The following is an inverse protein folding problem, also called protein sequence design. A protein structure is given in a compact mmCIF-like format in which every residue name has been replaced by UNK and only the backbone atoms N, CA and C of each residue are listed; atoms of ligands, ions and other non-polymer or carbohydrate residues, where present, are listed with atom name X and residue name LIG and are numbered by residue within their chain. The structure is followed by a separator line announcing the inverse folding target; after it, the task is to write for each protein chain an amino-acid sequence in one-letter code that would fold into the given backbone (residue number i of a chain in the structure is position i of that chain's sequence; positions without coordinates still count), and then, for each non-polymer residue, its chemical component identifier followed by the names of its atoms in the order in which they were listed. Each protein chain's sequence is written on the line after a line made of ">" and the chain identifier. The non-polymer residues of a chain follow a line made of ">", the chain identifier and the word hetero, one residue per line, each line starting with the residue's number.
data_IF_144781006869
#
_entry.id   IF_144781006869
#
_cell.length_a   1.000
_cell.length_b   1.000
_cell.length_c   1.000
_cell.angle_alpha   90.00
_cell.angle_beta   90.00
_cell.angle_gamma   90.00
#
_symmetry.space_group_name_H-M   'P 1'
#
loop_
_entity.id
_entity.type
_entity.pdbx_description
1 polymer ?
#
# COMPACT_ATOMS: atom_id res chain seq x y z
N UNK A 1 2.21 -1.22 -12.59
CA UNK A 1 2.86 -0.30 -14.03
C UNK A 1 1.55 -0.21 -14.49
N UNK A 2 0.53 -0.97 -14.81
CA UNK A 2 -0.71 -0.28 -15.14
C UNK A 2 -1.43 1.17 -14.55
N UNK A 3 -1.61 1.04 -13.44
CA UNK A 3 -2.30 1.58 -12.40
C UNK A 3 -2.07 3.13 -12.27
N UNK A 4 -0.63 3.55 -12.68
CA UNK A 4 0.03 4.32 -12.47
C UNK A 4 0.08 5.28 -14.04
N UNK A 5 -0.52 4.66 -15.03
CA UNK A 5 -0.26 5.32 -16.06
C UNK A 5 -1.05 6.82 -16.42
N UNK A 6 -2.35 6.63 -15.64
CA UNK A 6 -3.51 8.46 -15.51
C UNK A 6 -2.53 9.07 -14.82
N UNK A 7 -1.84 8.70 -14.14
CA UNK A 7 -1.25 9.59 -12.85
C UNK A 7 -2.62 9.82 -11.89
N UNK A 8 -3.10 9.16 -11.23
CA UNK A 8 -4.03 9.40 -10.37
C UNK A 8 -3.79 10.09 -8.75
N UNK A 9 -4.49 10.52 -8.55
CA UNK A 9 -4.70 11.37 -7.16
C UNK A 9 -4.66 10.33 -6.21
N UNK A 10 -5.42 8.98 -6.37
CA UNK A 10 -5.60 7.89 -5.25
C UNK A 10 -5.11 6.47 -6.21
N UNK A 11 -4.14 5.79 -5.48
CA UNK A 11 -3.70 4.40 -5.37
C UNK A 11 -4.45 3.68 -4.49
N UNK A 12 -5.44 2.71 -5.13
CA UNK A 12 -5.63 1.46 -4.31
C UNK A 12 -4.95 0.15 -5.04
N UNK A 13 -4.09 -0.41 -3.85
CA UNK A 13 -3.37 -1.57 -3.62
C UNK A 13 -4.08 -2.58 -2.77
N UNK A 14 -4.41 -3.46 -3.88
CA UNK A 14 -4.90 -5.13 -2.81
C UNK A 14 -3.64 -6.15 -2.86
N UNK A 15 -3.05 -6.14 -1.76
CA UNK A 15 -1.81 -7.01 -1.97
C UNK A 15 -0.92 -6.85 -3.12
N UNK A 16 0.04 -5.75 -3.26
CA UNK A 16 0.75 -5.49 -4.09
C UNK A 16 1.96 -6.40 -3.88
N UNK A 17 2.59 -6.78 -3.05
CA UNK A 17 3.60 -7.19 -2.72
C UNK A 17 3.39 -8.98 -2.51
N UNK A 18 2.06 -9.83 -2.95
CA UNK A 18 1.62 -10.96 -3.02
C UNK A 18 2.75 -11.35 -4.34
N UNK A 19 2.97 -12.44 -4.34
CA UNK A 19 3.88 -13.44 -4.98
C UNK A 19 4.85 -12.78 -5.73
N UNK A 20 6.03 -12.04 -4.86
CA UNK A 20 7.24 -11.12 -4.82
C UNK A 20 7.76 -12.09 -3.72
N UNK A 21 8.97 -12.58 -4.39
CA UNK A 21 10.54 -12.56 -3.15
C UNK A 21 10.56 -11.37 -2.43
N UNK A 22 11.62 -11.65 -1.19
CA UNK A 22 11.35 -10.36 -0.39
C UNK A 22 11.90 -9.37 -0.54
N UNK A 23 13.10 -9.55 -1.56
CA UNK A 23 14.25 -8.67 -2.07
C UNK A 23 12.52 -7.58 -2.94
N UNK A 24 12.24 -8.64 -3.83
CA UNK A 24 11.07 -7.56 -5.27
C UNK A 24 9.81 -6.93 -4.18
N UNK A 25 9.35 -7.49 -2.66
CA UNK A 25 8.43 -6.90 -1.78
C UNK A 25 8.97 -5.43 -1.56
N UNK A 26 10.01 -5.65 -0.92
CA UNK A 26 10.55 -4.36 -0.74
C UNK A 26 10.58 -3.26 -1.33
N UNK A 27 11.29 -3.56 -2.51
CA UNK A 27 11.72 -2.11 -3.67
C UNK A 27 9.99 -2.00 -3.77
N UNK A 28 8.99 -2.78 -4.27
CA UNK A 28 7.53 -2.52 -4.98
C UNK A 28 6.95 -2.08 -3.90
N UNK A 29 6.97 -2.05 -2.73
CA UNK A 29 6.91 -0.98 -1.04
C UNK A 29 7.23 -0.10 -1.44
N UNK A 30 8.74 0.44 -1.00
CA UNK A 30 9.03 1.58 -1.71
C UNK A 30 8.53 2.44 -2.59
N UNK A 31 8.56 1.77 -4.14
CA UNK A 31 8.22 2.47 -4.98
C UNK A 31 6.89 3.20 -4.38
N UNK A 32 5.67 2.33 -4.14
CA UNK A 32 4.32 2.91 -4.03
C UNK A 32 4.36 3.53 -2.32
N UNK A 33 5.24 4.31 -1.78
CA UNK A 33 5.39 4.81 -0.42
C UNK A 33 5.97 6.42 -1.07
N UNK A 34 6.89 5.75 -1.79
CA UNK A 34 7.82 7.04 -2.45
C UNK A 34 7.02 7.73 -3.49
N UNK A 35 5.97 7.64 -4.53
CA UNK A 35 5.02 8.06 -5.11
C UNK A 35 3.80 8.57 -4.30
N UNK A 36 3.55 8.27 -2.98
CA UNK A 36 3.01 8.76 -2.11
C UNK A 36 3.35 10.60 -1.54
N UNK A 37 4.26 10.32 -0.69
CA UNK A 37 5.29 11.19 -0.33
C UNK A 37 5.87 11.99 -0.82
N UNK A 38 6.42 11.76 -2.47
CA UNK A 38 7.40 12.63 -3.00
C UNK A 38 5.52 13.42 -4.09
N UNK A 39 5.08 12.80 -4.79
CA UNK A 39 4.06 13.39 -5.22
C UNK A 39 2.58 13.33 -5.19
N UNK A 40 2.24 14.00 -3.52
CA UNK A 40 1.14 14.05 -3.00
C UNK A 40 0.04 13.32 -3.09
N UNK A 41 0.15 12.11 -4.09
CA UNK A 41 -0.87 11.26 -3.68
C UNK A 41 -1.28 9.93 -2.71
N UNK A 42 -2.74 9.69 -2.83
CA UNK A 42 -3.11 9.09 -1.47
C UNK A 42 -3.01 7.62 -1.97
N UNK A 43 -2.50 6.67 -0.97
CA UNK A 43 -2.35 5.34 -1.21
C UNK A 43 -2.99 4.39 -0.50
N UNK A 44 -4.66 4.09 -0.78
CA UNK A 44 -4.81 2.49 0.09
C UNK A 44 -4.30 1.24 -0.15
N UNK A 45 -4.19 0.72 1.02
CA UNK A 45 -3.15 -0.29 0.79
C UNK A 45 -3.54 -1.44 1.89
N UNK A 46 -3.84 -2.48 1.04
CA UNK A 46 -4.61 -4.08 1.63
C UNK A 46 -3.52 -4.91 1.76
N UNK A 47 -2.84 -4.98 2.92
CA UNK A 47 -2.40 -6.23 3.14
C UNK A 47 -1.73 -6.87 4.50
N UNK A 48 -1.85 -8.36 4.50
CA UNK A 48 -1.42 -8.87 5.60
C UNK A 48 -0.09 -8.58 6.48
N UNK A 49 0.54 -8.38 5.83
CA UNK A 49 2.53 -7.77 6.11
C UNK A 49 2.22 -6.54 7.08
N UNK A 50 2.62 -7.07 8.28
CA UNK A 50 2.34 -6.30 9.32
C UNK A 50 3.39 -5.01 9.31
N UNK A 51 4.92 -5.05 9.08
CA UNK A 51 5.55 -4.61 9.12
C UNK A 51 5.62 -3.24 7.11
N UNK A 52 4.80 -3.65 6.21
CA UNK A 52 4.18 -2.93 5.48
C UNK A 52 3.13 -2.03 5.47
N UNK A 53 2.28 -2.68 7.19
CA UNK A 53 0.85 -1.90 7.25
C UNK A 53 1.85 -0.48 8.18
N UNK A 54 2.12 -0.64 8.80
CA UNK A 54 3.27 0.07 9.89
C UNK A 54 3.75 1.27 9.58
N UNK A 55 4.13 1.31 7.64
CA UNK A 55 5.03 2.28 7.37
C UNK A 55 3.61 3.07 6.90
N UNK A 56 2.72 3.18 6.86
CA UNK A 56 1.35 4.07 6.28
C UNK A 56 1.03 4.62 7.75
N UNK A 57 0.47 6.21 7.11
CA UNK A 57 0.36 7.31 8.29
C UNK A 57 -1.02 6.98 9.32
N UNK A 58 -1.80 5.78 8.74
CA UNK A 58 -2.90 5.56 9.59
C UNK A 58 -2.77 3.56 9.33
N UNK A 59 -2.92 2.93 10.16
CA UNK A 59 -3.66 1.62 9.99
C UNK A 59 -4.68 1.13 10.48
N UNK A 60 -6.18 0.44 9.95
CA UNK A 60 -7.19 0.25 10.40
C UNK A 60 -7.30 -1.40 9.95
N UNK A 61 -7.60 -2.48 11.00
CA UNK A 61 -8.26 -3.30 10.87
C UNK A 61 -8.97 -4.17 9.78
N UNK A 62 -9.35 -4.78 9.44
CA UNK A 62 -10.43 -5.10 9.11
C UNK A 62 -10.75 -6.67 10.13
N UNK A 63 -12.05 -6.42 10.21
CA UNK A 63 -12.52 -8.57 11.21
C UNK A 63 -13.82 -8.13 11.03
N UNK A 64 -14.11 -9.29 10.76
CA UNK A 64 -15.96 -9.77 10.62
C UNK A 64 -16.80 -8.53 10.14
N UNK A 65 -16.00 -8.14 8.85
CA UNK A 65 -16.92 -7.11 7.90
C UNK A 65 -16.65 -5.97 8.44
N UNK A 66 -16.28 -5.74 9.83
CA UNK A 66 -15.97 -4.15 10.10
C UNK A 66 -14.25 -3.52 10.33
N UNK A 67 -14.36 -2.30 9.98
CA UNK A 67 -13.02 -1.57 9.97
C UNK A 67 -13.37 -1.16 10.80
N UNK A 68 -12.10 -0.91 12.01
CA UNK A 68 -11.20 -0.60 12.64
C UNK A 68 -10.04 -0.27 13.11
N UNK A 69 -9.90 1.18 13.48
CA UNK A 69 -8.52 1.72 13.51
C UNK A 69 -7.74 1.18 14.65
N UNK A 70 -6.11 1.12 14.20
CA UNK A 70 -5.36 0.75 15.43
C UNK A 70 -4.66 1.76 16.20
#
# INVERSE_FOLDING_TARGET
>A
ARALVNNPDVILADEPTGNLDEAHKTLAADLLFDLTSESGKTLVLVTHAADLARRADRTCRLSEGVLKAL
#
